data_IF_797764710369
#
_entry.id   IF_797764710369
#
_cell.length_a   1.000
_cell.length_b   1.000
_cell.length_c   1.000
_cell.angle_alpha   90.00
_cell.angle_beta   90.00
_cell.angle_gamma   90.00
#
_symmetry.space_group_name_H-M   'P 1'
#
loop_
_entity.id
_entity.type
_entity.pdbx_description
1 polymer ?
#
# COMPACT_ATOMS: atom_id res chain seq x y z
N UNK A 1 33.96 -3.87 -54.28
CA UNK A 1 33.87 -5.08 -53.24
C UNK A 1 34.17 -3.99 -52.17
N UNK A 2 32.75 -4.05 -51.50
CA UNK A 2 32.54 -3.19 -50.13
C UNK A 2 32.27 -4.54 -49.84
N UNK A 3 32.01 -5.04 -49.00
CA UNK A 3 31.71 -5.76 -47.60
C UNK A 3 30.99 -5.37 -46.35
N UNK A 4 29.78 -5.84 -46.46
CA UNK A 4 29.08 -5.15 -45.47
C UNK A 4 29.27 -5.96 -44.06
N UNK A 5 29.86 -5.87 -43.33
CA UNK A 5 30.01 -7.00 -42.00
C UNK A 5 28.61 -6.40 -41.21
N UNK A 6 27.48 -7.12 -41.16
CA UNK A 6 26.62 -7.26 -40.45
C UNK A 6 26.95 -7.30 -39.00
N UNK A 7 27.45 -6.21 -37.83
CA UNK A 7 27.38 -6.60 -36.79
C UNK A 7 25.90 -7.17 -35.94
N UNK A 8 25.87 -8.31 -35.36
CA UNK A 8 24.66 -8.77 -34.73
C UNK A 8 24.33 -7.95 -33.61
N UNK A 9 23.38 -6.86 -33.45
CA UNK A 9 23.06 -6.09 -32.07
C UNK A 9 22.80 -7.63 -31.58
N UNK A 10 23.11 -7.59 -30.37
CA UNK A 10 22.56 -8.49 -28.76
C UNK A 10 21.26 -7.96 -28.54
N UNK A 11 19.78 -8.55 -28.98
CA UNK A 11 18.58 -8.31 -29.04
C UNK A 11 18.59 -9.53 -27.21
N UNK A 12 18.39 -8.64 -26.46
CA UNK A 12 18.18 -9.29 -25.32
C UNK A 12 19.42 -9.65 -24.60
N UNK A 13 19.97 -9.37 -23.29
CA UNK A 13 20.78 -10.37 -22.25
C UNK A 13 19.51 -11.42 -22.12
N UNK A 14 20.25 -12.69 -22.33
CA UNK A 14 19.77 -13.70 -21.57
C UNK A 14 19.77 -14.21 -20.33
N UNK A 15 19.69 -13.23 -19.33
CA UNK A 15 19.09 -13.28 -17.74
C UNK A 15 17.65 -13.05 -18.07
N UNK A 16 17.03 -14.20 -18.39
CA UNK A 16 15.60 -14.49 -17.56
C UNK A 16 15.53 -14.14 -16.27
N UNK A 17 15.40 -13.27 -15.66
CA UNK A 17 15.90 -12.84 -14.41
C UNK A 17 14.88 -14.30 -13.01
N UNK A 18 15.86 -14.68 -12.51
CA UNK A 18 15.23 -15.95 -11.95
C UNK A 18 14.29 -15.43 -10.75
N UNK A 19 13.14 -16.80 -10.98
CA UNK A 19 11.91 -16.52 -10.01
C UNK A 19 12.12 -15.17 -8.67
N UNK A 20 13.17 -16.47 -7.83
CA UNK A 20 13.54 -16.40 -6.46
C UNK A 20 14.26 -14.50 -6.15
N UNK A 21 15.07 -13.98 -7.40
CA UNK A 21 15.73 -13.26 -6.96
C UNK A 21 15.05 -11.48 -6.79
N UNK A 22 15.28 -10.94 -5.82
CA UNK A 22 14.85 -9.52 -5.73
C UNK A 22 15.09 -8.61 -7.00
N UNK A 23 13.93 -7.83 -8.00
CA UNK A 23 14.11 -7.06 -8.43
C UNK A 23 13.29 -6.33 -8.64
N UNK A 24 14.16 -4.68 -8.99
CA UNK A 24 13.25 -3.19 -8.84
C UNK A 24 11.89 -3.25 -9.73
N UNK A 25 10.86 -3.02 -9.18
CA UNK A 25 9.36 -2.25 -10.03
C UNK A 25 10.02 -1.82 -11.06
N UNK A 26 10.75 -1.16 -11.35
CA UNK A 26 10.60 -0.20 -12.97
C UNK A 26 11.20 -1.47 -13.90
N UNK A 27 12.17 -2.51 -13.45
CA UNK A 27 12.47 -3.60 -14.34
C UNK A 27 11.15 -4.66 -14.98
N UNK A 28 10.46 -4.65 -13.74
CA UNK A 28 9.28 -5.79 -13.61
C UNK A 28 8.59 -4.88 -14.70
N UNK A 29 8.15 -3.63 -14.42
CA UNK A 29 6.91 -2.80 -15.21
C UNK A 29 7.77 -2.74 -16.43
N UNK A 30 8.99 -2.58 -16.95
CA UNK A 30 9.54 -2.61 -18.32
C UNK A 30 9.05 -3.79 -19.14
N UNK A 31 9.92 -4.86 -18.51
CA UNK A 31 9.55 -6.36 -18.96
C UNK A 31 7.82 -6.64 -19.37
N UNK A 32 7.11 -6.05 -18.03
CA UNK A 32 5.73 -6.30 -18.56
C UNK A 32 5.09 -4.93 -19.73
N UNK A 33 5.94 -3.92 -19.76
CA UNK A 33 5.16 -3.62 -21.34
C UNK A 33 5.83 -3.98 -22.47
N UNK A 34 7.23 -4.61 -22.12
CA UNK A 34 7.49 -5.07 -23.52
C UNK A 34 6.90 -6.40 -23.72
N UNK A 35 6.78 -7.22 -23.00
CA UNK A 35 5.54 -8.49 -23.01
C UNK A 35 4.36 -8.42 -23.92
N UNK A 36 3.72 -7.10 -23.30
CA UNK A 36 2.21 -6.88 -24.23
C UNK A 36 2.80 -6.26 -24.82
N UNK A 37 3.33 -5.03 -25.28
CA UNK A 37 3.42 -4.52 -26.80
C UNK A 37 4.05 -5.60 -27.92
N UNK A 38 5.02 -6.63 -27.47
CA UNK A 38 5.38 -7.48 -28.46
C UNK A 38 4.11 -9.17 -27.99
N UNK A 39 3.29 -8.74 -27.37
CA UNK A 39 2.92 -10.28 -27.72
C UNK A 39 4.08 -11.46 -26.88
N UNK A 40 4.43 -11.24 -25.96
CA UNK A 40 5.63 -12.25 -25.60
C UNK A 40 4.65 -12.63 -24.32
N UNK A 41 3.32 -13.58 -24.17
CA UNK A 41 2.90 -13.89 -23.31
C UNK A 41 3.80 -14.41 -21.81
N UNK A 42 5.22 -15.44 -22.09
CA UNK A 42 5.87 -15.63 -21.31
C UNK A 42 6.29 -14.44 -20.61
N UNK A 43 6.95 -13.54 -21.10
CA UNK A 43 7.52 -12.37 -19.81
C UNK A 43 6.51 -11.62 -19.42
N UNK A 44 5.18 -11.13 -20.23
CA UNK A 44 4.54 -10.50 -19.73
C UNK A 44 3.51 -11.40 -18.40
N UNK A 45 3.63 -12.60 -18.58
CA UNK A 45 2.92 -13.45 -17.18
C UNK A 45 3.87 -13.19 -16.17
N UNK A 46 5.30 -13.43 -16.51
CA UNK A 46 6.23 -13.99 -15.10
C UNK A 46 6.29 -12.39 -14.87
N UNK A 47 6.59 -11.14 -15.52
CA UNK A 47 6.26 -9.90 -14.85
C UNK A 47 4.96 -9.53 -13.72
N UNK A 48 3.69 -10.11 -14.45
CA UNK A 48 2.68 -9.53 -14.11
C UNK A 48 2.44 -10.83 -12.05
N UNK A 49 2.80 -11.83 -12.41
CA UNK A 49 3.43 -12.69 -11.36
C UNK A 49 3.95 -12.19 -10.47
N UNK A 50 5.10 -11.41 -10.51
CA UNK A 50 5.88 -10.89 -9.43
C UNK A 50 5.22 -9.79 -8.83
N UNK A 51 4.68 -8.46 -9.73
CA UNK A 51 4.01 -7.09 -9.42
C UNK A 51 2.61 -8.13 -8.59
N UNK A 52 1.95 -8.77 -8.61
CA UNK A 52 1.10 -9.77 -7.62
C UNK A 52 1.60 -9.54 -6.53
N UNK A 53 3.05 -9.77 -6.60
CA UNK A 53 3.15 -9.63 -4.74
C UNK A 53 2.41 -8.23 -3.47
N UNK A 54 3.31 -7.37 -4.30
CA UNK A 54 2.84 -6.15 -3.85
C UNK A 54 1.16 -5.53 -4.50
N UNK A 55 0.76 -5.88 -5.44
CA UNK A 55 -0.76 -5.35 -6.03
C UNK A 55 -1.35 -6.69 -6.55
N UNK A 56 -2.21 -7.00 -4.89
CA UNK A 56 -2.74 -8.26 -5.50
C UNK A 56 -4.25 -7.98 -4.90
N UNK A 57 -4.94 -9.12 -5.42
CA UNK A 57 -6.30 -9.20 -5.16
C UNK A 57 -6.44 -10.19 -4.03
N UNK A 58 -5.96 -10.10 -3.55
CA UNK A 58 -5.59 -11.33 -1.97
C UNK A 58 -5.60 -11.07 -0.75
N UNK A 59 -6.48 -10.88 0.51
CA UNK A 59 -6.53 -9.93 1.14
C UNK A 59 -5.31 -9.98 2.46
N UNK A 60 -4.84 -11.42 2.62
CA UNK A 60 -3.81 -12.25 3.25
C UNK A 60 -2.47 -11.29 2.72
N UNK A 61 -2.33 -11.60 1.21
CA UNK A 61 -0.63 -11.27 0.88
C UNK A 61 -1.41 -9.71 0.87
N UNK A 62 -2.02 -9.04 0.70
CA UNK A 62 -2.06 -7.93 1.13
C UNK A 62 -1.62 -6.96 2.60
N UNK A 63 -2.35 -7.58 3.67
CA UNK A 63 -1.92 -7.12 4.50
C UNK A 63 -0.80 -7.59 5.20
N UNK A 64 -0.05 -9.01 4.59
CA UNK A 64 1.54 -9.27 4.73
C UNK A 64 2.69 -8.59 4.23
N UNK A 65 1.91 -7.33 3.46
CA UNK A 65 3.13 -6.59 3.26
C UNK A 65 2.30 -5.20 3.04
N UNK A 66 1.38 -4.63 3.50
CA UNK A 66 0.46 -3.76 3.30
C UNK A 66 0.87 -2.95 2.33
N UNK A 67 1.30 -3.17 1.58
CA UNK A 67 1.34 -2.38 -0.10
C UNK A 67 3.03 -1.97 -0.08
N UNK A 68 3.69 -2.54 0.78
CA UNK A 68 5.32 -2.17 1.23
C UNK A 68 6.11 -3.26 -0.15
N UNK A 69 7.72 -2.73 -0.06
CA UNK A 69 8.43 -3.88 -0.82
C UNK A 69 8.12 -4.97 0.09
N UNK A 70 8.31 -6.33 -1.37
CA UNK A 70 8.30 -7.74 -0.58
C UNK A 70 9.92 -7.90 -0.74
N UNK A 71 10.45 -8.82 -0.01
CA UNK A 71 11.52 -9.19 -0.44
C UNK A 71 12.10 -9.70 -1.40
N UNK A 72 10.87 -9.97 -2.45
CA UNK A 72 11.08 -10.24 -3.89
C UNK A 72 10.87 -9.04 -5.09
N UNK A 73 10.32 -7.95 -4.38
CA UNK A 73 10.41 -6.32 -4.97
C UNK A 73 10.75 -5.51 -4.60
N UNK A 74 11.68 -4.63 -4.76
CA UNK A 74 11.99 -3.53 -4.28
C UNK A 74 11.21 -1.99 -5.23
N UNK A 75 10.07 -1.50 -4.35
CA UNK A 75 9.41 -0.88 -4.76
C UNK A 75 9.10 -0.14 -4.04
N UNK A 76 8.83 1.62 -4.96
CA UNK A 76 8.40 3.06 -4.08
C UNK A 76 7.08 3.32 -3.71
N UNK A 77 6.31 4.21 -3.28
CA UNK A 77 5.06 4.50 -2.94
C UNK A 77 4.96 5.21 -4.95
N UNK A 78 6.00 5.79 -4.87
CA UNK A 78 5.57 6.76 -6.37
C UNK A 78 5.63 5.98 -7.67
N UNK A 79 6.00 4.51 -7.37
CA UNK A 79 5.83 3.47 -8.60
C UNK A 79 4.27 3.22 -9.20
N UNK A 80 3.57 3.38 -8.03
CA UNK A 80 2.04 3.36 -8.11
C UNK A 80 1.07 3.93 -9.12
N UNK A 81 2.04 4.93 -9.49
CA UNK A 81 0.92 5.77 -10.57
C UNK A 81 1.37 4.48 -11.71
N UNK A 82 3.19 4.20 -12.47
CA UNK A 82 3.43 3.23 -13.31
C UNK A 82 2.19 2.17 -13.34
N UNK A 83 2.22 1.45 -12.16
CA UNK A 83 1.89 0.67 -11.93
C UNK A 83 -0.05 0.59 -12.40
N UNK A 84 -0.78 1.75 -12.13
CA UNK A 84 -2.32 1.96 -12.37
C UNK A 84 -2.42 1.98 -14.18
N UNK A 85 -1.02 2.86 -14.48
CA UNK A 85 -1.25 2.82 -16.31
C UNK A 85 -1.08 1.91 -16.90
N UNK A 86 -0.27 0.82 -16.39
CA UNK A 86 0.50 -0.62 -16.36
C UNK A 86 -1.10 -1.65 -16.75
N UNK A 87 -1.67 -1.42 -15.51
CA UNK A 87 -2.35 -2.39 -15.51
C UNK A 87 -3.54 -2.18 -16.56
N UNK A 88 -4.22 -0.56 -16.23
CA UNK A 88 -5.04 -0.20 -17.17
C UNK A 88 -4.88 -0.66 -18.75
N UNK A 89 -3.61 -0.30 -19.12
CA UNK A 89 -3.39 -0.57 -20.45
C UNK A 89 -3.38 -2.24 -20.75
N UNK A 90 -2.76 -2.93 -19.82
CA UNK A 90 -2.62 -4.61 -19.83
C UNK A 90 -3.96 -4.98 -19.58
N UNK A 91 -5.11 -4.55 -19.12
CA UNK A 91 -5.93 -5.20 -19.22
C UNK A 91 -6.46 -5.98 -17.21
N UNK A 92 -5.42 -5.23 -16.82
CA UNK A 92 -5.14 -6.28 -15.70
C UNK A 92 -6.86 -5.62 -14.30
N UNK A 93 -7.80 -5.95 -14.59
CA UNK A 93 -8.74 -4.78 -13.87
C UNK A 93 -8.72 -4.97 -12.44
N UNK A 94 -8.25 -6.69 -11.92
CA UNK A 94 -8.68 -7.08 -10.66
C UNK A 94 -7.37 -6.52 -9.53
N UNK A 95 -6.12 -5.75 -10.08
CA UNK A 95 -4.77 -5.23 -9.65
C UNK A 95 -5.32 -3.48 -9.46
N UNK A 96 -5.72 -3.29 -9.91
CA UNK A 96 -6.33 -1.62 -9.86
C UNK A 96 -7.09 -1.39 -8.47
N UNK A 97 -7.97 -1.73 -7.91
CA UNK A 97 -8.36 -1.90 -6.18
C UNK A 97 -6.82 -1.27 -5.39
N UNK A 98 -6.05 -2.13 -5.52
CA UNK A 98 -4.90 -2.47 -4.28
C UNK A 98 -3.75 -1.03 -5.14
N UNK A 99 -3.61 -0.86 -6.62
CA UNK A 99 -2.38 -0.11 -6.71
C UNK A 99 -3.05 1.49 -6.77
N UNK A 100 -4.52 1.59 -7.07
CA UNK A 100 -5.13 2.79 -6.71
C UNK A 100 -5.37 3.25 -5.37
N UNK A 101 -5.36 2.45 -4.29
CA UNK A 101 -5.27 2.28 -2.83
C UNK A 101 -4.04 3.28 -2.51
N UNK A 102 -2.69 2.32 -3.40
CA UNK A 102 -1.10 2.74 -3.04
C UNK A 102 -1.01 4.08 -3.28
N UNK A 103 -1.64 4.57 -4.47
CA UNK A 103 -1.93 5.99 -5.41
C UNK A 103 -2.40 7.01 -3.65
N UNK A 104 -3.46 6.78 -3.30
CA UNK A 104 -4.49 7.13 -2.28
C UNK A 104 -3.18 7.60 -1.17
N UNK A 105 -2.19 7.18 -0.90
CA UNK A 105 -1.23 7.33 -0.04
C UNK A 105 -0.46 8.72 -0.01
N UNK A 106 0.15 8.88 -1.91
CA UNK A 106 0.58 9.96 -2.31
C UNK A 106 0.10 11.61 -2.01
N UNK A 107 1.26 12.30 -1.95
CA UNK A 107 0.92 14.16 -1.78
C UNK A 107 0.15 14.39 -3.18
N UNK A 108 -0.91 14.64 -2.52
CA UNK A 108 -2.29 15.98 -3.52
C UNK A 108 -0.81 16.40 -4.74
N UNK A 109 0.37 16.59 -4.86
CA UNK A 109 1.23 17.17 -5.34
C UNK A 109 1.57 16.50 -6.43
N UNK A 110 2.23 14.93 -5.71
CA UNK A 110 2.68 13.82 -6.32
C UNK A 110 1.29 13.10 -7.35
N UNK A 111 0.16 13.29 -7.44
CA UNK A 111 -0.92 12.90 -7.67
C UNK A 111 -1.19 13.93 -8.99
N UNK A 112 -1.06 15.76 -8.81
CA UNK A 112 -1.28 16.16 -9.84
C UNK A 112 -0.11 16.20 -10.71
N UNK A 113 1.13 16.25 -10.30
CA UNK A 113 2.38 16.06 -11.52
C UNK A 113 2.93 15.25 -11.80
N UNK A 114 2.63 13.72 -11.20
CA UNK A 114 2.85 12.62 -11.86
C UNK A 114 4.51 11.95 -10.75
N UNK A 115 4.59 11.24 -11.10
CA UNK A 115 5.88 10.70 -10.75
C UNK A 115 7.09 10.19 -11.71
N UNK A 116 7.97 10.29 -11.65
CA UNK A 116 9.52 10.06 -12.80
C UNK A 116 9.77 8.94 -12.50
N UNK A 117 9.79 8.18 -14.10
CA UNK A 117 10.30 6.65 -13.88
C UNK A 117 11.87 6.45 -13.67
N UNK A 118 11.91 5.55 -13.81
CA UNK A 118 13.65 5.06 -13.74
C UNK A 118 14.27 5.27 -15.12
N UNK A 119 13.91 6.02 -16.05
CA UNK A 119 13.93 6.31 -17.55
C UNK A 119 13.64 8.02 -17.56
N UNK A 120 13.67 8.56 -16.52
CA UNK A 120 13.63 10.05 -16.61
C UNK A 120 11.93 10.24 -17.33
N UNK A 121 11.26 9.98 -17.46
CA UNK A 121 9.77 10.06 -18.02
C UNK A 121 9.16 10.34 -17.13
N UNK A 122 8.14 11.26 -17.02
CA UNK A 122 6.68 11.40 -15.98
C UNK A 122 5.62 10.44 -16.63
N UNK A 123 5.44 9.80 -15.19
CA UNK A 123 3.96 9.02 -15.54
C UNK A 123 3.06 9.63 -14.70
N UNK A 124 1.87 10.08 -15.26
CA UNK A 124 0.30 10.74 -14.86
C UNK A 124 -0.67 9.77 -14.68
N UNK A 125 -1.12 10.16 -13.75
CA UNK A 125 -2.54 8.97 -13.73
C UNK A 125 -3.59 9.77 -14.75
N UNK A 126 -4.73 8.87 -15.46
CA UNK A 126 -5.75 9.60 -16.23
C UNK A 126 -6.58 10.32 -15.51
N UNK A 127 -7.09 10.96 -15.96
CA UNK A 127 -7.98 12.43 -15.20
C UNK A 127 -9.00 11.29 -13.87
N UNK A 128 -9.94 10.36 -14.58
CA UNK A 128 -10.66 9.71 -14.14
C UNK A 128 -10.00 8.98 -12.70
N UNK A 129 -8.37 8.25 -13.15
CA UNK A 129 -7.85 7.90 -12.12
C UNK A 129 -7.29 8.30 -11.00
N UNK A 130 -7.49 10.21 -11.06
CA UNK A 130 -6.56 11.10 -10.28
C UNK A 130 -8.27 11.37 -9.21
N UNK A 131 -9.12 11.65 -10.30
CA UNK A 131 -10.24 11.99 -9.64
C UNK A 131 -11.04 11.08 -8.42
N UNK A 132 -10.57 9.60 -8.79
CA UNK A 132 -11.24 8.31 -7.67
C UNK A 132 -9.79 8.40 -6.52
N UNK A 133 -8.30 8.72 -7.05
CA UNK A 133 -7.88 9.11 -5.53
C UNK A 133 -8.16 9.72 -4.91
N UNK A 134 -8.15 11.02 -5.18
CA UNK A 134 -8.85 11.72 -4.62
C UNK A 134 -9.85 11.63 -3.83
N UNK A 135 -11.35 11.58 -3.96
CA UNK A 135 -12.45 11.07 -3.79
C UNK A 135 -11.84 10.04 -2.62
N UNK A 136 -11.28 9.18 -3.11
CA UNK A 136 -11.13 8.14 -1.96
C UNK A 136 -10.11 8.23 -0.75
N UNK A 137 -9.45 9.10 -0.96
CA UNK A 137 -8.48 9.76 0.06
C UNK A 137 -9.19 10.34 1.07
N UNK A 138 -10.28 11.50 1.29
CA UNK A 138 -11.45 11.75 1.51
C UNK A 138 -12.44 10.84 2.24
N UNK A 139 -12.72 9.53 1.55
CA UNK A 139 -13.52 8.44 2.22
C UNK A 139 -12.13 7.98 3.44
N UNK A 140 -11.78 7.24 3.03
CA UNK A 140 -10.47 6.86 3.75
C UNK A 140 -10.22 7.36 5.11
N UNK A 141 -10.08 8.58 4.77
CA UNK A 141 -9.55 9.86 6.24
C UNK A 141 -10.89 9.97 6.72
N UNK A 142 -12.07 9.99 6.68
CA UNK A 142 -13.13 9.98 7.16
C UNK A 142 -13.24 9.01 8.00
N UNK A 143 -13.36 7.25 6.98
CA UNK A 143 -13.30 6.40 7.80
C UNK A 143 -12.31 5.85 9.18
N UNK A 144 -11.06 6.24 8.86
CA UNK A 144 -10.39 6.07 9.51
C UNK A 144 -10.58 6.56 10.97
N UNK A 145 -10.80 8.26 10.63
CA UNK A 145 -11.36 8.93 11.95
C UNK A 145 -12.69 9.06 12.65
N UNK A 146 -13.43 7.81 11.69
CA UNK A 146 -14.65 7.70 12.76
C UNK A 146 -13.98 6.01 13.35
N UNK A 147 -13.35 5.51 12.70
CA UNK A 147 -12.69 4.13 13.44
C UNK A 147 -12.01 4.58 14.53
N UNK A 148 -10.86 5.54 14.68
CA UNK A 148 -10.18 5.70 15.75
C UNK A 148 -11.25 6.86 16.61
N UNK A 149 -11.91 6.99 16.66
CA UNK A 149 -13.11 7.60 17.73
C UNK A 149 -13.32 6.60 18.10
N UNK A 150 -13.76 5.64 18.00
CA UNK A 150 -14.73 4.48 18.32
C UNK A 150 -13.70 3.30 19.70
N UNK A 151 -12.60 3.58 18.82
CA UNK A 151 -11.24 2.49 19.17
C UNK A 151 -10.90 3.10 20.77
N UNK A 152 -10.94 4.52 20.79
CA UNK A 152 -10.09 5.20 22.04
C UNK A 152 -11.25 5.79 22.73
N UNK A 153 -12.56 5.59 22.69
CA UNK A 153 -13.68 5.42 23.25
C UNK A 153 -13.70 4.31 24.51
N UNK A 154 -13.28 4.92 25.90
CA UNK A 154 -13.17 3.63 26.96
C UNK A 154 -14.28 3.79 27.96
N UNK A 155 -15.54 4.74 27.24
CA UNK A 155 -16.97 4.62 27.78
C UNK A 155 -17.55 3.67 27.09
N UNK A 156 -17.41 2.93 25.73
CA UNK A 156 -18.28 2.37 25.19
C UNK A 156 -18.45 0.82 25.72
N UNK A 157 -19.34 0.43 26.33
CA UNK A 157 -19.68 -0.73 26.99
C UNK A 157 -19.76 -2.23 26.21
N UNK A 158 -19.33 -2.15 24.93
CA UNK A 158 -18.89 -3.12 23.70
C UNK A 158 -17.13 -3.24 23.96
N UNK A 159 -16.28 -2.49 24.55
CA UNK A 159 -15.09 -2.50 25.08
C UNK A 159 -15.12 -3.40 25.99
N UNK A 160 -14.16 -4.27 25.93
CA UNK A 160 -13.34 -5.17 26.91
C UNK A 160 -12.91 -4.63 27.95
N UNK A 161 -13.23 -5.33 28.97
CA UNK A 161 -12.90 -4.31 30.67
C UNK A 161 -11.38 -4.43 30.50
N UNK A 162 -10.77 -2.93 31.14
CA UNK A 162 -9.30 -2.75 31.74
C UNK A 162 -8.70 -3.32 32.41
N UNK A 163 -7.90 -4.34 32.67
CA UNK A 163 -7.03 -5.21 33.57
C UNK A 163 -6.89 -3.97 34.84
N UNK A 164 -6.02 -2.68 34.95
CA UNK A 164 -5.84 -1.71 35.26
C UNK A 164 -7.52 -1.64 36.20
N UNK A 165 -8.63 -1.57 35.68
CA UNK A 165 -9.92 -1.07 36.17
C UNK A 165 -9.55 0.40 37.28
N UNK A 166 -8.90 0.21 37.92
CA UNK A 166 -8.49 1.20 39.16
C UNK A 166 -7.37 2.44 39.25
N UNK A 167 -7.01 2.07 37.55
CA UNK A 167 -5.86 2.86 37.48
C UNK A 167 -5.75 3.64 35.83
N UNK A 168 -5.85 4.92 35.73
CA UNK A 168 -6.34 5.57 34.11
C UNK A 168 -5.59 5.46 33.33
N UNK A 169 -4.31 4.36 33.08
CA UNK A 169 -3.08 4.16 32.73
C UNK A 169 -3.35 3.51 31.36
N UNK A 170 -4.22 3.25 30.49
CA UNK A 170 -4.34 2.72 29.66
C UNK A 170 -5.25 3.80 28.41
N UNK A 171 -6.82 4.12 29.59
CA UNK A 171 -7.23 5.42 28.68
C UNK A 171 -6.69 6.76 28.81
N UNK A 172 -5.43 7.01 29.64
CA UNK A 172 -4.53 8.08 29.00
C UNK A 172 -3.64 7.73 28.13
N UNK A 173 -2.74 6.43 28.37
CA UNK A 173 -1.26 6.07 27.72
C UNK A 173 -1.91 6.10 26.06
N UNK A 174 -2.87 5.28 25.45
CA UNK A 174 -3.32 4.73 24.34
C UNK A 174 -3.64 6.01 23.64
N UNK A 175 -4.27 7.17 24.00
CA UNK A 175 -4.41 8.56 23.08
C UNK A 175 -3.09 9.19 23.20
N UNK A 176 -2.36 9.15 24.62
CA UNK A 176 -1.05 9.94 24.35
C UNK A 176 -0.15 9.12 23.14
N UNK A 177 -0.54 7.90 23.22
CA UNK A 177 1.03 7.53 22.54
C UNK A 177 0.56 7.56 20.66
N UNK A 178 -0.47 7.79 20.93
CA UNK A 178 -1.46 7.96 19.04
C UNK A 178 -0.83 9.45 18.49
N UNK A 179 -0.74 10.27 19.83
CA UNK A 179 -0.62 12.04 19.50
C UNK A 179 0.90 11.62 19.48
N UNK A 180 1.94 11.48 20.22
CA UNK A 180 3.41 11.32 20.15
C UNK A 180 3.53 10.45 19.09
N UNK A 181 2.93 9.56 18.20
CA UNK A 181 3.39 8.93 17.17
C UNK A 181 3.08 9.63 15.26
N UNK A 182 1.98 10.62 16.26
CA UNK A 182 1.26 11.84 15.03
C UNK A 182 2.42 12.82 14.75
N UNK A 183 2.93 12.98 16.63
CA UNK A 183 3.64 14.44 16.21
C UNK A 183 5.13 13.98 15.49
N UNK A 184 5.92 12.74 15.96
CA UNK A 184 6.91 12.04 15.34
C UNK A 184 6.83 12.02 13.91
N UNK A 185 5.37 11.36 13.41
CA UNK A 185 5.22 11.26 12.19
C UNK A 185 5.33 12.67 11.21
N UNK A 186 4.55 13.99 11.98
CA UNK A 186 4.77 14.68 11.56
C UNK A 186 6.09 16.35 11.13
N UNK A 187 6.87 15.61 12.59
CA UNK A 187 8.11 16.06 12.52
C UNK A 187 8.89 15.15 11.13
N UNK A 188 8.97 14.36 10.31
CA UNK A 188 9.44 14.05 9.04
C UNK A 188 9.62 14.63 7.55
N UNK A 189 8.13 15.94 7.92
CA UNK A 189 8.03 16.20 7.11
C UNK A 189 7.69 15.94 5.79
N UNK A 190 6.96 14.67 5.53
CA UNK A 190 6.26 14.04 4.13
C UNK A 190 4.58 14.99 4.23
N UNK A 191 4.37 15.83 2.83
CA UNK A 191 3.62 15.93 2.08
C UNK A 191 2.48 15.05 2.71
N UNK A 192 1.80 14.26 3.73
CA UNK A 192 0.94 13.42 4.21
C UNK A 192 -0.43 14.32 3.66
N UNK A 193 -0.68 14.06 2.27
CA UNK A 193 -1.91 13.70 2.12
C UNK A 193 -2.95 13.40 2.87
N UNK A 194 -2.34 11.63 3.00
CA UNK A 194 -3.33 10.51 3.22
C UNK A 194 -2.58 9.90 4.89
N UNK A 195 -3.32 10.56 5.86
CA UNK A 195 -3.81 9.87 7.32
C UNK A 195 -2.42 9.43 8.14
N UNK A 196 -2.23 10.94 8.58
CA UNK A 196 -0.58 10.49 9.64
C UNK A 196 -1.28 9.86 10.42
N UNK A 197 -2.15 9.82 11.03
CA UNK A 197 -2.97 8.68 12.40
C UNK A 197 -3.27 7.34 11.79
N UNK A 198 -3.71 7.37 10.32
CA UNK A 198 -3.81 5.41 10.13
C UNK A 198 -2.07 5.09 10.06
N UNK A 199 -1.09 6.48 10.12
CA UNK A 199 0.00 5.77 10.44
C UNK A 199 0.71 5.05 11.30
N UNK A 200 -0.47 5.77 12.71
CA UNK A 200 -0.10 5.99 14.03
C UNK A 200 -0.55 4.59 14.40
N UNK A 201 -1.58 3.89 13.97
CA UNK A 201 -2.20 2.58 14.66
C UNK A 201 -1.27 1.63 13.90
N UNK A 202 -0.83 2.01 12.76
CA UNK A 202 -0.21 1.11 12.31
C UNK A 202 1.94 0.38 12.84
N UNK A 203 1.75 1.70 13.29
CA UNK A 203 3.06 2.31 14.01
C UNK A 203 3.13 1.44 15.48
N UNK A 204 1.67 1.32 16.06
CA UNK A 204 1.21 0.67 17.11
C UNK A 204 1.44 -0.49 16.86
N UNK A 205 0.94 -1.18 16.29
CA UNK A 205 0.58 -2.67 15.75
C UNK A 205 2.07 -3.45 15.21
N UNK A 206 3.11 -2.88 14.88
CA UNK A 206 4.08 -3.10 14.83
C UNK A 206 5.02 -3.01 15.69
N UNK A 207 4.85 -1.73 16.80
CA UNK A 207 5.54 -2.11 18.11
C UNK A 207 4.85 -2.92 18.62
N UNK A 208 4.11 -3.34 18.73
CA UNK A 208 2.86 -4.41 19.72
C UNK A 208 3.78 -6.02 19.02
N UNK A 209 4.12 -6.37 17.77
CA UNK A 209 4.88 -7.06 17.25
C UNK A 209 5.73 -7.64 17.98
N UNK A 210 6.72 -6.79 18.56
CA UNK A 210 7.61 -7.21 18.85
C UNK A 210 7.74 -7.50 20.25
N UNK A 211 8.27 -8.53 21.06
CA UNK A 211 8.20 -8.41 22.36
C UNK A 211 8.21 -7.78 23.18
N UNK A 212 9.70 -7.15 22.90
CA UNK A 212 10.51 -6.00 23.92
C UNK A 212 10.00 -4.86 23.13
N UNK A 213 9.06 -4.54 22.61
CA UNK A 213 8.26 -3.12 22.61
C UNK A 213 7.30 -2.94 23.26
N UNK A 214 6.84 -3.97 23.27
CA UNK A 214 5.11 -4.03 23.72
C UNK A 214 5.47 -3.57 25.72
N UNK A 215 6.70 -4.04 25.84
CA UNK A 215 6.41 -3.23 27.40
C UNK A 215 6.32 -1.97 27.67
N UNK A 216 7.42 -1.22 26.72
CA UNK A 216 7.46 -0.04 26.38
C UNK A 216 6.26 0.98 26.24
N UNK A 217 5.32 0.20 25.30
CA UNK A 217 3.94 0.61 25.02
C UNK A 217 2.92 1.03 25.93
N UNK A 218 3.21 -0.01 27.22
CA UNK A 218 2.34 0.56 28.70
C UNK A 218 1.16 0.34 28.79
N UNK A 219 0.10 -0.72 27.77
CA UNK A 219 -1.46 -0.87 28.05
C UNK A 219 -1.18 -2.60 28.50
N UNK A 220 -2.32 -2.46 28.96
CA UNK A 220 -2.90 -3.87 29.65
C UNK A 220 -3.09 -4.58 28.37
N UNK A 221 -2.71 -6.15 28.21
CA UNK A 221 -2.99 -7.25 27.35
C UNK A 221 -4.05 -7.11 26.67
N UNK A 222 -5.05 -6.57 27.20
CA UNK A 222 -6.78 -6.13 26.80
C UNK A 222 -6.86 -5.50 26.28
N UNK A 223 -6.33 -4.32 26.41
CA UNK A 223 -6.20 -2.97 25.26
C UNK A 223 -5.73 -3.03 24.33
N UNK A 224 -4.23 -3.55 24.87
CA UNK A 224 -3.58 -4.46 23.01
C UNK A 224 -4.27 -4.92 22.35
N UNK A 225 -5.10 -6.13 22.74
CA UNK A 225 -5.43 -7.58 21.97
C UNK A 225 -6.95 -6.50 20.99
N UNK A 226 -7.05 -5.83 22.18
CA UNK A 226 -8.32 -4.84 21.36
C UNK A 226 -8.46 -4.31 20.35
N UNK A 227 -7.17 -3.30 20.45
CA UNK A 227 -6.48 -2.53 19.54
C UNK A 227 -6.24 -3.54 18.20
N UNK A 228 -5.57 -4.22 18.58
CA UNK A 228 -5.18 -5.27 17.24
C UNK A 228 -6.27 -5.99 16.35
N UNK A 229 -7.15 -6.75 17.74
CA UNK A 229 -8.02 -6.86 16.63
C UNK A 229 -9.50 -6.19 15.90
N UNK A 230 -9.19 -4.42 16.28
CA UNK A 230 -10.20 -3.83 16.01
C UNK A 230 -9.38 -3.45 14.22
N UNK A 231 -8.14 -3.18 14.55
CA UNK A 231 -7.41 -2.26 13.08
C UNK A 231 -7.66 -3.76 12.23
N UNK A 232 -7.44 -5.02 12.72
CA UNK A 232 -7.48 -6.29 11.41
C UNK A 232 -8.73 -6.41 11.11
N UNK A 233 -9.86 -5.78 11.66
CA UNK A 233 -11.10 -5.64 11.25
C UNK A 233 -11.68 -4.56 10.24
N UNK A 234 -11.12 -3.42 11.04
CA UNK A 234 -11.09 -2.16 9.83
C UNK A 234 -10.11 -2.83 8.41
N UNK A 235 -9.36 -3.33 8.76
CA UNK A 235 -8.56 -3.43 7.26
C UNK A 235 -9.24 -4.35 6.58
N UNK A 236 -9.41 -5.20 7.24
CA UNK A 236 -10.91 -6.41 6.21
C UNK A 236 -11.84 -5.68 5.89
N UNK A 237 -12.87 -4.59 6.63
CA UNK A 237 -13.65 -3.71 6.11
C UNK A 237 -13.20 -2.94 5.16
N UNK A 238 -12.25 -2.09 4.69
CA UNK A 238 -11.94 -1.88 4.42
C UNK A 238 -11.28 -2.36 2.88
N UNK A 239 -10.82 -2.97 2.95
CA UNK A 239 -10.45 -4.36 2.07
C UNK A 239 -11.72 -4.54 1.23
N UNK A 240 -12.47 -5.09 1.86
CA UNK A 240 -13.66 -5.38 0.77
C UNK A 240 -14.67 -4.36 0.07
N UNK A 241 -14.24 -3.11 0.97
CA UNK A 241 -14.94 -1.75 0.49
C UNK A 241 -14.24 -1.35 -0.49
N UNK A 242 -12.86 -1.62 -0.75
CA UNK A 242 -11.78 -1.12 -1.38
C UNK A 242 -12.44 -0.57 -2.73
N UNK A 243 -12.72 -1.48 -4.03
CA UNK A 243 -13.46 -1.46 -5.60
C UNK A 243 -14.75 -0.17 -4.95
N UNK A 244 -15.80 -0.24 -4.42
CA UNK A 244 -16.65 0.65 -3.36
C UNK A 244 -15.93 2.43 -4.12
N UNK A 245 -15.39 2.07 -2.74
CA UNK A 245 -14.21 3.39 -2.33
C UNK A 245 -14.28 4.10 -3.66
N UNK A 246 -13.11 3.49 -4.38
CA UNK A 246 -12.55 3.61 -5.71
C UNK A 246 -13.64 3.96 -6.88
N UNK A 247 -14.94 3.69 -6.77
CA UNK A 247 -15.86 3.68 -7.84
C UNK A 247 -15.83 2.58 -8.39
N UNK A 248 -14.51 1.74 -8.80
CA UNK A 248 -14.41 0.44 -9.57
C UNK A 248 -15.35 -0.68 -10.08
N UNK A 249 -15.66 -0.92 -11.15
CA UNK A 249 -16.80 -2.13 -11.54
C UNK A 249 -15.79 -3.24 -11.53
N UNK A 250 -15.59 -4.08 -10.24
CA UNK A 250 -14.99 -5.21 -10.54
C UNK A 250 -15.73 -6.22 -9.69
N UNK A 251 -16.08 -7.29 -10.66
CA UNK A 251 -17.71 -8.35 -10.04
C UNK A 251 -16.96 -9.41 -9.36
N UNK A 252 -15.84 -9.54 -8.67
CA UNK A 252 -14.84 -10.89 -8.14
C UNK A 252 -13.96 -10.33 -7.32
N UNK A 253 -14.19 -9.20 -6.35
CA UNK A 253 -13.31 -8.56 -5.29
C UNK A 253 -13.45 -9.55 -4.40
N UNK A 254 -12.25 -10.64 -3.19
CA UNK A 254 -12.93 -11.36 -2.14
C UNK A 254 -11.51 -10.63 -1.27
#
# INVERSE_FOLDING_TARGET
>A
MLSTTRVPIPLFPSTCHKPDEPAAFSTLAALARLGYKYSIDRIFTAAIKRLKAVFTDDFQAWRAHEGRTTPLVKFTRNDAIEAVNLFRKSNQARLLPSALYMCCSLSVHTLLHGAQRADGTVEKLALNDLERCLVAQQKIEARSTAFNHRMLDFSDPARPACVARDSPTCSTRLPQLLRGLGDAVGALGGDAGASTRQQCLRVFVETHRSPEMRETLGLCRICAEYVLSSDLLFSEELWHDLPSVLDLPVSEWH
#
